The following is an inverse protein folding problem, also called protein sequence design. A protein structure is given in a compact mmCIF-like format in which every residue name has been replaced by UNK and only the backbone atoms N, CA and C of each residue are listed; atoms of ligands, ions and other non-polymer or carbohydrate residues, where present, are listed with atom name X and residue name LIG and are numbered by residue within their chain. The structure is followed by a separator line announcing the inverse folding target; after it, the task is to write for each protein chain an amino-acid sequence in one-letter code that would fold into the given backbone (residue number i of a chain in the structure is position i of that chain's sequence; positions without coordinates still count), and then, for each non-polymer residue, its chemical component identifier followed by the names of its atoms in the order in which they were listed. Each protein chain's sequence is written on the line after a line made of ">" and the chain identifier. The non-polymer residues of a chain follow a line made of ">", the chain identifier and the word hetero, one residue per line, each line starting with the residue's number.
data_IF_924845112544
#
_entry.id   IF_924845112544
#
_cell.length_a   1.000
_cell.length_b   1.000
_cell.length_c   1.000
_cell.angle_alpha   90.00
_cell.angle_beta   90.00
_cell.angle_gamma   90.00
#
_symmetry.space_group_name_H-M   'P 1'
#
loop_
_entity.id
_entity.type
_entity.pdbx_description
1 polymer ?
#
# COMPACT_ATOMS: atom_id res chain seq x y z
N UNK A 1 35.74 -20.48 -0.14
CA UNK A 1 34.99 -19.76 -0.32
C UNK A 1 33.40 -20.04 -0.61
N UNK A 2 32.80 -20.47 -0.07
CA UNK A 2 31.42 -21.11 -0.71
C UNK A 2 30.78 -19.93 -1.44
N UNK A 3 30.53 -20.53 -2.57
CA UNK A 3 29.78 -20.16 -3.71
C UNK A 3 28.56 -19.73 -2.89
N UNK A 4 27.93 -18.10 -3.39
CA UNK A 4 27.02 -18.02 -3.04
C UNK A 4 25.88 -18.56 -3.70
N UNK A 5 24.98 -19.35 -3.33
CA UNK A 5 24.30 -19.45 -4.10
C UNK A 5 23.34 -18.69 -4.47
N UNK A 6 23.55 -18.70 -5.87
CA UNK A 6 23.20 -17.82 -7.11
C UNK A 6 21.72 -17.88 -6.96
N UNK A 7 21.16 -16.22 -6.48
CA UNK A 7 19.48 -15.97 -6.71
C UNK A 7 19.29 -16.25 -7.61
N UNK A 8 18.42 -17.31 -7.78
CA UNK A 8 17.37 -16.86 -9.05
C UNK A 8 15.93 -16.56 -8.78
N UNK A 9 15.87 -15.07 -9.97
CA UNK A 9 14.89 -14.07 -10.02
C UNK A 9 13.69 -15.08 -10.39
N UNK A 10 13.68 -15.94 -11.03
CA UNK A 10 12.63 -16.52 -11.78
C UNK A 10 11.91 -17.73 -10.43
N UNK A 11 12.54 -17.99 -9.81
CA UNK A 11 12.11 -18.59 -8.30
C UNK A 11 11.49 -17.45 -7.31
N UNK A 12 11.75 -16.53 -7.81
CA UNK A 12 10.70 -15.00 -6.67
C UNK A 12 9.71 -14.69 -7.48
N UNK A 13 9.47 -14.81 -8.42
CA UNK A 13 8.81 -14.31 -9.70
C UNK A 13 7.67 -15.49 -9.75
N UNK A 14 7.78 -16.77 -9.75
CA UNK A 14 7.14 -17.68 -9.44
C UNK A 14 6.37 -18.02 -8.25
N UNK A 15 7.02 -17.28 -7.05
CA UNK A 15 6.25 -17.83 -6.05
C UNK A 15 4.98 -16.98 -5.73
N UNK A 16 3.88 -18.20 -4.99
CA UNK A 16 2.71 -17.86 -4.83
C UNK A 16 2.17 -17.62 -3.64
N UNK A 17 1.95 -16.33 -3.50
CA UNK A 17 1.20 -16.22 -1.79
C UNK A 17 0.60 -16.25 -1.70
N UNK A 18 0.08 -16.89 -0.62
CA UNK A 18 -1.63 -17.15 0.14
C UNK A 18 -2.43 -16.43 -0.16
N UNK A 19 -3.79 -16.68 -1.15
CA UNK A 19 -5.17 -15.81 -0.57
C UNK A 19 -5.52 -15.17 0.91
N UNK A 20 -5.71 -13.93 0.94
CA UNK A 20 -6.04 -13.33 2.13
C UNK A 20 -6.70 -12.53 2.39
N UNK A 21 -7.64 -12.61 3.29
CA UNK A 21 -9.05 -12.42 3.26
C UNK A 21 -8.79 -10.93 4.63
N UNK A 22 -9.37 -9.77 3.70
CA UNK A 22 -9.46 -8.98 4.76
C UNK A 22 -10.64 -7.70 5.07
N UNK A 23 -11.09 -8.12 6.39
CA UNK A 23 -12.70 -7.86 6.50
C UNK A 23 -12.60 -6.56 7.27
N UNK A 24 -13.85 -5.71 7.19
CA UNK A 24 -13.71 -4.30 7.65
C UNK A 24 -15.53 -3.80 8.14
N UNK A 25 -15.78 -2.83 8.78
CA UNK A 25 -16.82 -2.48 9.20
C UNK A 25 -17.01 -0.82 8.89
N UNK A 26 -18.20 -0.48 8.92
CA UNK A 26 -18.12 0.95 9.01
C UNK A 26 -17.42 1.61 10.12
N UNK A 27 -17.18 1.20 10.78
CA UNK A 27 -16.39 2.06 11.88
C UNK A 27 -14.70 1.55 11.81
N UNK A 28 -14.12 1.08 11.31
CA UNK A 28 -12.96 0.55 10.31
C UNK A 28 -12.94 1.93 9.42
N UNK A 29 -13.59 1.99 8.82
CA UNK A 29 -13.50 3.23 7.11
C UNK A 29 -13.98 4.47 7.58
N UNK A 30 -14.33 5.04 9.26
CA UNK A 30 -14.55 6.43 9.94
C UNK A 30 -13.23 6.29 10.31
N UNK A 31 -12.57 4.99 11.40
CA UNK A 31 -11.45 5.55 11.55
C UNK A 31 -10.35 5.82 11.01
N UNK A 32 -9.91 5.15 9.76
CA UNK A 32 -9.32 5.32 8.48
C UNK A 32 -9.72 6.98 8.10
N UNK A 33 -10.74 7.57 7.74
CA UNK A 33 -11.53 8.44 7.22
C UNK A 33 -10.83 9.70 8.18
N UNK A 34 -10.96 9.69 9.77
CA UNK A 34 -10.32 10.41 10.51
C UNK A 34 -8.89 10.40 10.90
N UNK A 35 -8.00 9.24 10.36
CA UNK A 35 -6.52 9.07 10.14
C UNK A 35 -6.13 9.46 9.28
N UNK A 36 -6.84 9.72 8.10
CA UNK A 36 -6.29 10.64 6.88
C UNK A 36 -6.58 11.95 6.70
N UNK A 37 -7.26 12.68 7.55
CA UNK A 37 -7.47 13.61 8.30
C UNK A 37 -8.82 14.64 7.73
N UNK A 38 -10.15 13.67 7.68
CA UNK A 38 -11.59 14.02 7.33
C UNK A 38 -11.91 14.62 8.45
N UNK A 39 -12.70 15.57 8.57
CA UNK A 39 -13.10 16.79 9.70
C UNK A 39 -12.23 17.09 10.50
N UNK A 40 -11.01 17.28 10.14
CA UNK A 40 -9.50 17.36 10.99
C UNK A 40 -9.34 18.85 11.09
N UNK A 41 -9.82 20.01 10.37
CA UNK A 41 -10.41 21.15 10.56
C UNK A 41 -11.18 21.95 10.79
N UNK A 42 -11.96 21.32 10.46
CA UNK A 42 -13.86 21.72 11.15
C UNK A 42 -14.62 20.01 10.99
N UNK A 43 -14.87 20.01 12.09
CA UNK A 43 -15.80 18.72 12.73
C UNK A 43 -17.41 18.55 12.14
N UNK A 44 -17.46 19.99 12.02
CA UNK A 44 -18.97 19.88 11.41
C UNK A 44 -18.92 20.54 9.61
N UNK A 45 -17.40 20.00 8.91
CA UNK A 45 -18.09 20.28 7.64
C UNK A 45 -19.13 19.22 6.98
N UNK A 46 -20.15 20.07 6.20
CA UNK A 46 -20.93 19.13 5.77
C UNK A 46 -20.53 18.53 4.68
N UNK A 47 -19.34 18.69 3.81
CA UNK A 47 -18.56 17.78 2.97
C UNK A 47 -17.73 16.27 3.13
N UNK A 48 -17.42 16.47 4.45
CA UNK A 48 -16.57 15.56 4.83
C UNK A 48 -17.02 15.12 5.84
N UNK A 49 -18.14 15.42 6.67
CA UNK A 49 -18.84 14.58 7.94
C UNK A 49 -19.08 12.91 6.81
N UNK A 50 -19.71 12.80 5.44
CA UNK A 50 -20.25 11.72 4.82
C UNK A 50 -19.24 10.92 5.14
N UNK A 51 -18.00 10.94 5.31
CA UNK A 51 -16.93 9.20 5.59
C UNK A 51 -17.10 9.37 7.33
N UNK A 52 -17.39 10.11 7.99
CA UNK A 52 -17.52 9.40 9.81
C UNK A 52 -18.75 9.36 9.81
N UNK A 53 -20.08 9.90 9.90
CA UNK A 53 -21.33 9.69 10.01
C UNK A 53 -22.31 10.08 9.04
N UNK A 54 -23.60 9.89 9.11
CA UNK A 54 -24.77 9.70 8.13
C UNK A 54 -25.51 10.99 8.25
N UNK A 55 -25.18 11.27 7.32
CA UNK A 55 -25.24 13.29 6.83
C UNK A 55 -27.26 12.78 6.13
N UNK A 56 -28.24 13.61 6.29
CA UNK A 56 -29.40 13.70 5.48
C UNK A 56 -29.99 12.04 5.51
N UNK A 57 -30.17 11.37 6.74
CA UNK A 57 -30.28 9.68 6.17
C UNK A 57 -29.83 8.91 5.89
N UNK A 58 -28.70 8.85 5.04
CA UNK A 58 -27.60 8.10 4.76
C UNK A 58 -27.77 6.83 5.37
N UNK A 59 -27.75 5.53 4.84
CA UNK A 59 -27.98 4.44 5.42
C UNK A 59 -26.71 4.22 5.77
N UNK A 60 -25.78 4.26 5.47
CA UNK A 60 -24.43 4.16 5.44
C UNK A 60 -23.17 5.09 5.13
N UNK A 61 -21.71 5.51 5.76
CA UNK A 61 -21.01 6.42 5.02
C UNK A 61 -20.30 6.44 3.98
N UNK A 62 -19.92 6.80 3.53
CA UNK A 62 -18.72 7.13 2.25
C UNK A 62 -17.40 6.19 2.41
N UNK A 63 -17.22 5.90 2.24
CA UNK A 63 -15.39 4.91 2.19
C UNK A 63 -14.65 5.72 1.02
N UNK A 64 -13.69 6.48 1.72
CA UNK A 64 -12.36 7.39 0.92
C UNK A 64 -11.75 5.86 0.02
N UNK A 65 -11.65 6.43 -1.22
CA UNK A 65 -10.75 5.31 -2.22
C UNK A 65 -9.57 5.10 -2.11
N UNK A 66 -8.99 5.80 -1.27
CA UNK A 66 -7.70 5.17 -0.38
C UNK A 66 -7.30 4.20 0.32
N UNK A 67 -8.53 3.97 0.83
CA UNK A 67 -8.76 2.92 2.14
C UNK A 67 -8.57 1.24 1.44
N UNK A 68 -8.45 1.28 0.27
CA UNK A 68 -7.59 0.27 -0.39
C UNK A 68 -6.88 -0.31 -0.56
N UNK A 69 -5.88 0.82 -0.40
CA UNK A 69 -4.45 0.55 0.08
C UNK A 69 -4.29 -0.51 1.20
N UNK A 70 -4.91 -0.43 2.62
CA UNK A 70 -4.87 -1.57 3.22
C UNK A 70 -5.06 -2.76 3.42
N UNK A 71 -5.75 -3.59 2.53
CA UNK A 71 -6.12 -4.66 1.73
C UNK A 71 -4.44 -5.31 1.68
N UNK A 72 -3.70 -4.47 1.56
CA UNK A 72 -2.40 -5.24 1.12
C UNK A 72 -1.36 -5.23 2.36
N UNK A 73 -1.87 -4.44 3.66
CA UNK A 73 -1.40 -4.84 5.27
C UNK A 73 -0.89 -6.62 5.59
N UNK A 74 -2.05 -7.19 5.26
CA UNK A 74 -1.81 -8.70 5.89
C UNK A 74 -0.66 -9.22 5.08
N UNK A 75 -0.23 -8.36 3.74
CA UNK A 75 0.93 -9.25 3.33
C UNK A 75 2.52 -8.61 3.59
N UNK A 76 2.39 -8.15 5.02
CA UNK A 76 3.66 -7.35 5.14
C UNK A 76 4.72 -8.73 5.75
N UNK A 77 3.76 -9.77 6.57
CA UNK A 77 4.77 -10.90 7.38
C UNK A 77 5.24 -11.51 6.23
N UNK A 78 4.69 -11.68 4.08
CA UNK A 78 4.89 -12.66 3.41
C UNK A 78 6.07 -12.00 2.72
N UNK A 79 5.61 -10.58 2.52
CA UNK A 79 7.25 -10.01 1.99
C UNK A 79 8.61 -9.84 2.83
N UNK A 80 8.53 -9.73 3.97
CA UNK A 80 9.59 -10.23 4.76
C UNK A 80 10.33 -11.80 4.44
N UNK A 81 9.46 -12.52 4.45
CA UNK A 81 9.89 -14.05 4.65
C UNK A 81 9.79 -14.63 2.85
N UNK A 82 10.30 -13.52 1.85
CA UNK A 82 10.46 -13.82 0.19
C UNK A 82 11.63 -15.07 0.42
N UNK A 83 11.48 -15.76 -0.68
CA UNK A 83 12.87 -16.59 -0.84
C UNK A 83 13.76 -16.05 -1.46
N UNK A 84 15.07 -16.11 -1.06
CA UNK A 84 16.24 -15.76 -2.06
C UNK A 84 17.03 -14.35 -1.75
N UNK A 85 15.69 -13.41 -1.37
CA UNK A 85 16.49 -12.18 -1.06
C UNK A 85 16.64 -12.06 0.10
N UNK A 86 18.06 -12.18 0.37
CA UNK A 86 18.81 -11.13 1.91
C UNK A 86 18.58 -9.80 1.92
N UNK A 87 17.70 -9.21 2.93
CA UNK A 87 17.91 -7.94 3.03
C UNK A 87 17.54 -7.87 5.02
N UNK A 88 17.59 -6.87 5.32
CA UNK A 88 17.23 -6.56 6.84
C UNK A 88 15.85 -5.64 6.63
N UNK A 89 14.66 -6.70 7.30
CA UNK A 89 13.26 -6.41 7.07
C UNK A 89 13.12 -4.54 7.25
N UNK A 90 14.11 -4.26 8.37
CA UNK A 90 13.29 -2.78 9.53
C UNK A 90 14.19 -1.87 8.53
N UNK A 91 15.01 -2.25 6.91
CA UNK A 91 15.36 -1.13 6.42
C UNK A 91 15.07 -0.83 4.76
N UNK A 92 13.42 -1.89 5.12
CA UNK A 92 12.34 -1.98 3.83
C UNK A 92 11.62 -0.49 3.89
N UNK A 93 11.27 -0.03 2.75
CA UNK A 93 11.13 1.27 2.64
C UNK A 93 10.18 0.98 1.94
N UNK A 94 8.37 1.30 1.49
CA UNK A 94 7.33 1.38 0.93
C UNK A 94 7.82 2.73 0.12
N UNK A 95 7.99 2.71 -0.93
CA UNK A 95 8.67 3.22 -2.08
C UNK A 95 7.13 4.18 -3.03
N UNK A 96 6.94 3.23 -3.74
CA UNK A 96 5.55 3.49 -4.52
C UNK A 96 4.26 3.28 -4.09
N UNK A 97 2.92 3.43 -3.96
CA UNK A 97 1.78 3.23 -4.39
C UNK A 97 0.91 3.66 -5.57
N UNK A 98 -0.01 2.30 -6.03
CA UNK A 98 -0.69 2.80 -6.84
C UNK A 98 -2.31 2.08 -6.74
N UNK A 99 -3.38 2.67 -6.82
CA UNK A 99 -4.74 1.78 -6.70
C UNK A 99 -5.75 2.48 -7.98
N UNK A 100 -5.76 1.14 -8.41
CA UNK A 100 -7.01 1.38 -9.04
C UNK A 100 -8.47 0.87 -8.89
N UNK A 101 -9.53 1.78 -8.81
CA UNK A 101 -10.86 1.40 -8.14
C UNK A 101 -11.69 0.77 -9.16
N UNK A 102 -12.65 0.00 -9.44
CA UNK A 102 -13.37 -0.13 -10.34
C UNK A 102 -14.25 -0.31 -10.06
N UNK A 103 -14.76 -0.54 -8.25
CA UNK A 103 -16.61 -0.02 -7.92
C UNK A 103 -16.39 0.65 -6.56
N UNK A 104 -17.10 1.74 -6.57
CA UNK A 104 -17.01 1.98 -4.83
C UNK A 104 -16.56 0.99 -3.95
N UNK A 105 -16.11 1.69 -2.87
CA UNK A 105 -16.17 0.27 -1.56
C UNK A 105 -17.22 0.27 -0.93
N UNK A 106 -17.61 -0.79 -0.28
CA UNK A 106 -18.84 -0.69 0.43
C UNK A 106 -18.55 0.01 2.02
N UNK A 107 -19.10 0.45 2.54
CA UNK A 107 -18.73 0.68 4.65
C UNK A 107 -18.10 -0.20 4.86
N UNK A 108 -18.56 -1.83 4.97
CA UNK A 108 -18.49 -3.00 5.11
C UNK A 108 -18.31 -3.49 4.00
N UNK A 109 -17.16 -5.09 4.32
CA UNK A 109 -17.00 -5.57 3.39
C UNK A 109 -16.32 -6.86 3.87
N UNK A 110 -16.05 -7.96 3.08
CA UNK A 110 -14.80 -9.03 3.00
C UNK A 110 -14.35 -9.26 1.71
N UNK A 111 -13.02 -8.78 1.78
CA UNK A 111 -12.22 -8.70 0.50
C UNK A 111 -11.53 -10.20 0.49
N UNK A 112 -11.15 -11.33 -0.85
CA UNK A 112 -10.46 -11.87 -0.99
C UNK A 112 -9.14 -11.23 -1.73
N UNK A 113 -7.93 -11.43 -1.07
CA UNK A 113 -7.00 -10.64 -1.64
C UNK A 113 -5.98 -11.44 -2.24
N UNK A 114 -5.25 -11.06 -3.63
CA UNK A 114 -4.43 -11.99 -4.32
C UNK A 114 -3.08 -11.26 -4.57
N UNK A 115 -2.13 -11.48 -4.32
CA UNK A 115 -0.70 -10.87 -4.31
C UNK A 115 -0.08 -11.83 -5.58
N UNK A 116 0.43 -10.83 -6.34
CA UNK A 116 1.58 -11.86 -6.77
C UNK A 116 2.60 -10.66 -7.24
N UNK A 117 4.14 -11.03 -7.35
CA UNK A 117 5.57 -10.44 -8.16
C UNK A 117 4.85 -10.26 -9.75
N UNK A 118 4.88 -8.73 -9.69
CA UNK A 118 4.72 -7.54 -10.88
C UNK A 118 5.85 -7.21 -11.30
N UNK A 119 7.02 -6.84 -10.65
CA UNK A 119 8.35 -6.50 -11.12
C UNK A 119 9.10 -7.11 -10.25
N UNK A 120 10.15 -7.18 -10.55
CA UNK A 120 11.84 -6.56 -9.68
C UNK A 120 12.84 -6.03 -10.45
N UNK A 121 13.40 -5.20 -10.06
CA UNK A 121 14.72 -4.63 -10.17
C UNK A 121 15.85 -4.59 -9.45
N UNK A 122 16.76 -4.65 -10.00
CA UNK A 122 18.01 -4.96 -9.36
C UNK A 122 18.51 -3.09 -9.26
N UNK A 123 19.17 -2.48 -7.75
CA UNK A 123 19.39 -1.45 -7.94
C UNK A 123 21.17 -1.16 -7.44
N UNK A 124 21.82 -2.49 -7.56
CA UNK A 124 23.29 -2.33 -7.31
C UNK A 124 23.20 -2.71 -5.73
N UNK A 125 22.66 -2.14 -4.90
CA UNK A 125 23.00 -2.15 -3.78
C UNK A 125 21.69 -2.63 -2.77
N UNK A 126 20.67 -2.44 -3.56
CA UNK A 126 19.06 -2.70 -3.05
C UNK A 126 18.43 -3.32 -4.19
N UNK A 127 17.36 -4.17 -3.89
CA UNK A 127 16.03 -4.48 -4.63
C UNK A 127 15.14 -3.49 -4.82
N UNK A 128 14.17 -3.45 -6.09
CA UNK A 128 13.12 -3.03 -6.04
C UNK A 128 12.30 -3.99 -6.06
N UNK A 129 11.34 -4.59 -5.28
CA UNK A 129 10.54 -5.42 -5.64
C UNK A 129 9.05 -4.83 -5.53
N UNK A 130 8.22 -5.12 -6.91
CA UNK A 130 6.89 -4.47 -7.00
C UNK A 130 6.03 -5.73 -6.97
N UNK A 131 4.67 -5.55 -6.58
CA UNK A 131 3.88 -6.54 -5.83
C UNK A 131 2.21 -5.86 -6.17
N UNK A 132 1.56 -6.84 -6.91
CA UNK A 132 0.53 -6.09 -7.27
C UNK A 132 -0.73 -7.61 -7.05
N UNK A 133 -2.08 -6.95 -6.04
CA UNK A 133 -2.66 -7.48 -5.32
C UNK A 133 -4.32 -7.05 -5.68
N UNK A 134 -5.02 -8.29 -6.26
CA UNK A 134 -6.39 -7.65 -6.95
C UNK A 134 -7.16 -8.32 -5.69
N UNK A 135 -8.16 -7.63 -5.75
CA UNK A 135 -9.36 -7.75 -4.32
C UNK A 135 -10.76 -8.18 -5.37
N UNK A 136 -11.09 -8.27 -4.73
CA UNK A 136 -12.32 -9.22 -4.78
C UNK A 136 -13.35 -9.36 -3.71
N UNK A 137 -14.57 -8.49 -3.39
CA UNK A 137 -15.64 -9.11 -2.66
C UNK A 137 -15.75 -10.08 -2.42
N UNK A 138 -16.29 -11.15 -1.08
CA UNK A 138 -16.05 -11.78 -1.23
C UNK A 138 -17.48 -12.81 -1.42
N UNK A 139 -18.39 -12.04 -1.09
CA UNK A 139 -19.85 -12.83 -1.42
C UNK A 139 -20.03 -13.11 -3.22
N UNK A 140 -19.93 -11.93 -3.92
CA UNK A 140 -20.18 -11.38 -5.31
C UNK A 140 -19.43 -11.42 -6.03
N UNK A 141 -17.50 -12.13 -5.67
CA UNK A 141 -16.68 -11.98 -6.40
C UNK A 141 -16.42 -11.15 -7.31
N UNK A 142 -16.92 -10.40 -7.05
CA UNK A 142 -16.83 -9.16 -8.21
C UNK A 142 -15.49 -8.53 -7.83
N UNK A 143 -14.53 -8.14 -8.46
CA UNK A 143 -12.98 -7.22 -9.20
C UNK A 143 -13.82 -5.99 -8.18
N UNK A 144 -13.01 -5.82 -7.21
CA UNK A 144 -13.32 -4.13 -6.72
C UNK A 144 -12.26 -3.07 -6.96
N UNK A 145 -11.07 -3.56 -6.31
CA UNK A 145 -9.44 -2.78 -7.13
C UNK A 145 -8.57 -3.29 -7.23
N UNK A 146 -7.37 -3.09 -7.82
CA UNK A 146 -6.01 -3.39 -7.60
C UNK A 146 -4.87 -2.73 -6.91
N UNK A 147 -4.47 -2.70 -6.66
CA UNK A 147 -3.08 -2.04 -5.48
C UNK A 147 -2.13 -2.72 -6.50
N UNK A 148 -1.02 -1.67 -6.44
CA UNK A 148 0.43 -2.15 -6.50
C UNK A 148 1.44 -1.04 -5.65
N UNK A 149 1.90 -2.11 -4.95
CA UNK A 149 3.17 -1.45 -3.99
C UNK A 149 4.54 -1.77 -4.90
N UNK A 150 5.53 -0.71 -4.62
CA UNK A 150 7.10 -0.91 -4.71
C UNK A 150 7.73 -0.65 -3.48
N UNK A 151 8.32 -1.62 -2.97
CA UNK A 151 9.46 -1.75 -1.44
C UNK A 151 10.40 -1.69 -2.26
N UNK A 152 11.49 -1.21 -1.47
CA UNK A 152 13.03 -1.10 -1.79
C UNK A 152 13.61 -1.85 -0.64
N UNK A 153 14.59 -2.56 -0.43
CA UNK A 153 15.22 -3.75 -0.29
C UNK A 153 16.00 -3.41 -0.06
N UNK A 154 16.92 -2.36 0.56
CA UNK A 154 18.26 -2.49 1.02
C UNK A 154 19.07 -3.39 1.01
N UNK A 155 20.61 -3.80 0.67
CA UNK A 155 21.17 -4.86 0.86
C UNK A 155 20.77 -6.03 0.00
N UNK A 156 19.60 -6.23 -0.52
CA UNK A 156 19.39 -6.98 -1.55
C UNK A 156 19.33 -6.78 -3.03
N UNK A 157 20.86 -6.14 -3.70
CA UNK A 157 20.94 -5.88 -4.68
C UNK A 157 22.14 -6.83 -5.06
N UNK A 158 22.70 -6.26 -6.48
CA UNK A 158 24.05 -7.26 -7.01
C UNK A 158 23.65 -8.72 -6.99
N UNK A 159 22.28 -8.95 -7.59
CA UNK A 159 21.82 -10.28 -8.51
C UNK A 159 21.95 -10.34 -10.00
N UNK A 160 21.81 -9.07 -10.44
CA UNK A 160 21.66 -8.82 -12.05
C UNK A 160 23.09 -8.56 -12.78
N UNK A 161 23.31 -8.96 -13.32
CA UNK A 161 24.46 -8.30 -15.08
C UNK A 161 23.67 -7.21 -15.65
N UNK A 162 22.26 -7.16 -15.39
CA UNK A 162 21.92 -6.20 -16.53
C UNK A 162 20.63 -5.52 -15.22
N UNK A 163 20.85 -3.76 -15.32
CA UNK A 163 19.51 -3.25 -14.87
C UNK A 163 18.52 -3.36 -15.55
N UNK A 164 18.25 -4.17 -16.28
CA UNK A 164 16.88 -4.03 -16.71
C UNK A 164 15.91 -4.27 -15.70
N UNK A 165 14.86 -3.84 -15.94
CA UNK A 165 13.60 -4.17 -14.82
C UNK A 165 12.86 -5.29 -15.27
N UNK A 166 12.46 -6.69 -14.44
CA UNK A 166 12.22 -7.67 -14.61
C UNK A 166 10.60 -7.13 -14.32
N UNK A 167 9.42 -6.92 -15.38
CA UNK A 167 8.33 -6.31 -15.38
C UNK A 167 7.40 -7.97 -16.00
N UNK A 168 6.08 -8.36 -15.00
CA UNK A 168 5.57 -9.41 -15.33
C UNK A 168 3.77 -9.46 -14.82
N UNK A 169 3.59 -8.00 -15.07
CA UNK A 169 2.44 -7.91 -14.85
C UNK A 169 1.39 -8.17 -15.53
N UNK A 170 0.46 -9.19 -15.79
CA UNK A 170 -0.55 -9.41 -16.58
C UNK A 170 -1.78 -8.44 -16.74
N UNK A 171 -1.93 -7.43 -15.96
CA UNK A 171 -2.95 -6.35 -16.16
C UNK A 171 -1.71 -4.81 -16.96
N UNK A 172 -2.60 -4.58 -17.35
CA UNK A 172 -1.92 -3.79 -18.89
C UNK A 172 -1.17 -2.42 -18.14
N UNK A 173 0.65 -2.66 -18.86
CA UNK A 173 0.98 -1.05 -18.08
C UNK A 173 -0.14 -0.23 -18.89
N UNK A 174 -0.56 0.24 -17.91
CA UNK A 174 -1.00 1.64 -17.63
C UNK A 174 0.67 2.42 -16.50
N UNK A 175 1.37 1.78 -17.09
CA UNK A 175 2.27 2.65 -17.07
C UNK A 175 2.05 4.16 -17.25
N UNK A 176 1.62 4.73 -16.10
CA UNK A 176 1.46 5.93 -15.71
C UNK A 176 3.26 6.61 -16.35
N UNK A 177 3.38 6.85 -17.50
CA UNK A 177 4.12 7.04 -18.25
C UNK A 177 5.33 8.01 -17.39
N UNK A 178 6.16 7.86 -16.77
CA UNK A 178 6.92 8.95 -15.96
C UNK A 178 6.01 10.41 -16.15
N UNK A 179 4.63 10.71 -15.39
CA UNK A 179 3.70 11.46 -15.69
C UNK A 179 4.60 12.96 -14.87
N UNK A 180 5.39 13.65 -15.77
CA UNK A 180 5.98 14.58 -15.28
C UNK A 180 5.23 15.61 -14.69
N UNK A 181 5.69 16.21 -13.64
CA UNK A 181 4.49 17.23 -12.95
C UNK A 181 4.93 18.07 -14.13
N UNK A 182 3.92 18.94 -14.46
CA UNK A 182 3.79 20.39 -15.41
C UNK A 182 4.65 20.93 -14.81
N UNK A 183 5.42 21.57 -15.73
CA UNK A 183 6.66 22.94 -15.05
C UNK A 183 5.89 24.30 -15.55
N UNK A 184 4.94 24.94 -14.21
CA UNK A 184 4.65 26.04 -14.40
C UNK A 184 3.89 26.25 -12.97
N UNK A 185 3.08 27.31 -12.72
CA UNK A 185 2.43 27.20 -11.18
C UNK A 185 1.01 26.27 -11.20
N UNK A 186 0.74 25.68 -10.37
CA UNK A 186 -0.26 24.68 -9.68
C UNK A 186 -1.66 25.44 -10.26
N UNK A 187 -2.44 24.93 -10.93
CA UNK A 187 -3.84 25.34 -10.93
C UNK A 187 -4.87 25.49 -10.07
N UNK A 188 -4.18 24.67 -8.46
CA UNK A 188 -5.13 25.15 -7.19
C UNK A 188 -3.96 24.18 -6.47
N UNK A 189 -4.21 25.21 -5.25
CA UNK A 189 -3.54 24.76 -3.84
C UNK A 189 -4.41 24.35 -3.17
N UNK A 190 -4.08 23.00 -2.13
CA UNK A 190 -4.98 22.85 -0.91
C UNK A 190 -4.22 22.29 0.36
N UNK A 191 -4.30 23.01 1.07
CA UNK A 191 -3.00 22.91 2.25
C UNK A 191 -4.21 22.26 3.40
N UNK A 192 -3.89 21.32 3.45
CA UNK A 192 -3.90 20.22 5.29
C UNK A 192 -2.97 20.44 6.07
N UNK A 193 -3.52 20.58 7.34
CA UNK A 193 -2.58 20.81 8.62
C UNK A 193 -2.67 19.26 9.10
N UNK A 194 -1.65 18.72 9.49
CA UNK A 194 -1.23 17.07 9.95
C UNK A 194 -1.47 17.64 11.55
N UNK A 195 -2.31 16.69 12.10
CA UNK A 195 -2.59 16.85 13.88
C UNK A 195 -1.56 16.06 14.19
N UNK A 196 -0.77 16.74 15.10
CA UNK A 196 0.88 16.06 16.07
C UNK A 196 0.35 14.45 16.36
N UNK A 197 -1.20 14.17 16.89
CA UNK A 197 -0.95 12.52 16.72
C UNK A 197 -1.91 11.83 15.87
N UNK A 198 -1.46 12.78 14.61
CA UNK A 198 -2.36 11.67 13.46
C UNK A 198 -1.35 10.35 13.10
N UNK A 199 -0.46 10.19 13.26
CA UNK A 199 0.09 9.17 12.88
C UNK A 199 -0.30 7.63 13.87
N UNK A 200 -0.18 8.55 15.44
CA UNK A 200 -1.03 7.18 16.35
C UNK A 200 -2.47 7.03 16.58
N UNK A 201 -3.37 7.83 15.27
CA UNK A 201 -4.73 7.55 14.64
C UNK A 201 -4.79 6.76 13.55
N UNK A 202 -4.08 6.87 12.73
CA UNK A 202 -3.83 6.44 11.29
C UNK A 202 -2.96 4.94 11.49
N UNK A 203 -2.41 4.33 12.40
CA UNK A 203 -1.94 2.95 12.55
C UNK A 203 -2.98 2.49 13.14
N UNK A 204 -3.98 2.68 13.16
CA UNK A 204 -5.19 1.99 14.03
C UNK A 204 -5.95 1.37 12.64
N UNK A 205 -5.55 1.97 11.73
CA UNK A 205 -6.18 1.49 10.53
C UNK A 205 -5.63 0.38 9.97
N UNK A 206 -4.35 -0.27 10.30
CA UNK A 206 -3.73 -1.62 10.41
C UNK A 206 -1.68 -1.37 10.43
N UNK A 207 -1.53 -0.23 9.94
CA UNK A 207 0.07 -0.55 9.96
C UNK A 207 0.48 0.22 11.23
N UNK A 208 0.77 -1.17 12.38
CA UNK A 208 1.38 -0.76 13.87
C UNK A 208 2.79 -0.81 13.75
N UNK A 209 3.56 -0.52 12.42
CA UNK A 209 5.18 -0.20 12.63
C UNK A 209 5.85 0.77 13.81
N UNK A 210 6.67 0.43 14.70
CA UNK A 210 7.03 1.17 15.38
C UNK A 210 7.51 2.51 15.02
N UNK A 211 8.12 2.31 14.11
CA UNK A 211 8.94 3.54 13.37
C UNK A 211 7.61 4.97 13.60
N UNK A 212 6.12 4.86 13.27
CA UNK A 212 5.77 6.12 13.36
C UNK A 212 4.81 6.19 14.64
N UNK A 213 5.60 5.32 16.06
CA UNK A 213 4.86 5.75 17.46
C UNK A 213 6.14 5.81 18.30
N UNK A 214 7.05 4.87 18.31
CA UNK A 214 7.47 4.71 19.23
C UNK A 214 9.49 5.73 18.79
N UNK A 215 10.02 6.96 19.34
CA UNK A 215 10.79 7.68 19.37
C UNK A 215 11.99 7.16 19.07
N UNK A 216 12.68 6.38 20.11
CA UNK A 216 13.54 5.38 20.19
C UNK A 216 13.78 5.10 19.00
N UNK A 217 12.89 4.35 17.94
CA UNK A 217 12.97 3.55 16.64
C UNK A 217 12.99 4.56 16.04
N UNK A 218 12.45 5.41 15.79
CA UNK A 218 12.79 6.69 14.81
C UNK A 218 13.72 7.73 14.75
N UNK A 219 14.42 7.77 16.00
CA UNK A 219 15.73 8.08 16.26
C UNK A 219 17.12 6.82 15.67
N UNK A 220 16.89 6.06 16.04
CA UNK A 220 17.73 4.23 15.11
C UNK A 220 17.78 4.69 13.82
N UNK A 221 16.32 4.70 13.12
CA UNK A 221 16.09 4.69 11.66
C UNK A 221 16.78 6.04 10.63
N UNK A 222 16.96 6.79 11.33
CA UNK A 222 17.40 8.52 10.90
C UNK A 222 16.49 9.16 10.63
#
# INVERSE_FOLDING_TARGET
>A
MAASSDFDPQLLIAHKFPEKIYSYTERDAAIYGLGVGACAKDALDDKELKYVYHPDGQQFIQVLPTFAALFSNDFASEIEHLPGLEYDPRLLLHGHQFIEIYKPLPSNASMVNRASISGLQDKGKAAILEIEILSYEKESGELICMNRMAVYLRGAGGFSKSSQPYSYSKHGTNTASNIGIPKGQPYAIFEECTQPSQALLYRLSGDYNPLHSDPKIAEVAG
#
